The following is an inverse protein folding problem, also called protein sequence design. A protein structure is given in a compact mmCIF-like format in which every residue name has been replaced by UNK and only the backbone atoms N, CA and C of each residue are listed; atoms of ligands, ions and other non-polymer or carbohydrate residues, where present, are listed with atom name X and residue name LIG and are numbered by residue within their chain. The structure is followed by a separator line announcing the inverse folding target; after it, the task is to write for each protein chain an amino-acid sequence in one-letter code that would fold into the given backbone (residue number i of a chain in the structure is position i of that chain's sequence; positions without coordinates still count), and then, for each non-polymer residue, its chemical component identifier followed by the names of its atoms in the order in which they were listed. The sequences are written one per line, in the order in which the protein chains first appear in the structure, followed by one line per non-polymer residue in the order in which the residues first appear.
data_IF_204475702159
#
_entry.id   IF_204475702159
#
_cell.length_a   1.000
_cell.length_b   1.000
_cell.length_c   1.000
_cell.angle_alpha   90.00
_cell.angle_beta   90.00
_cell.angle_gamma   90.00
#
_symmetry.space_group_name_H-M   'P 1'
#
loop_
_entity.id
_entity.type
_entity.pdbx_description
1 polymer ?
#
# COMPACT_ATOMS: atom_id res chain seq x y z
N UNK A 1 -29.68 -4.46 -17.63
CA UNK A 1 -28.44 -4.37 -17.88
C UNK A 1 -27.46 -2.99 -17.34
N UNK A 2 -26.48 -3.15 -16.35
CA UNK A 2 -25.93 -2.14 -15.95
C UNK A 2 -24.57 -2.18 -16.36
N UNK A 3 -24.37 -0.77 -16.62
CA UNK A 3 -22.37 -0.97 -16.55
C UNK A 3 -21.96 -0.49 -16.18
N UNK A 4 -20.73 -0.11 -15.79
CA UNK A 4 -19.54 0.69 -14.86
C UNK A 4 -18.80 0.95 -16.06
N UNK A 5 -18.15 1.92 -16.50
CA UNK A 5 -17.44 2.71 -17.42
C UNK A 5 -16.14 3.49 -16.56
N UNK A 6 -14.87 3.10 -17.32
CA UNK A 6 -14.02 3.54 -16.60
C UNK A 6 -13.05 4.62 -17.79
N UNK A 7 -12.73 5.37 -17.63
CA UNK A 7 -11.98 6.10 -18.47
C UNK A 7 -10.33 5.22 -18.36
N UNK A 8 -9.74 5.18 -19.40
CA UNK A 8 -8.38 4.96 -19.17
C UNK A 8 -7.64 6.05 -19.85
N UNK A 9 -6.81 7.14 -18.58
CA UNK A 9 -6.39 8.12 -18.19
C UNK A 9 -5.21 8.12 -17.33
N UNK A 10 -4.08 7.33 -17.77
CA UNK A 10 -2.97 7.57 -17.19
C UNK A 10 -2.11 9.10 -17.56
N UNK A 11 -1.75 9.54 -18.10
CA UNK A 11 -1.61 10.63 -18.55
C UNK A 11 -2.45 11.89 -18.02
N UNK A 12 -4.06 11.61 -17.85
CA UNK A 12 -4.47 12.84 -17.19
C UNK A 12 -4.45 14.08 -18.36
N UNK A 13 -5.00 14.91 -17.66
CA UNK A 13 -5.21 16.09 -18.47
C UNK A 13 -4.31 16.95 -19.08
N UNK A 14 -3.08 16.44 -18.34
CA UNK A 14 -2.40 17.59 -18.75
C UNK A 14 -1.57 17.04 -19.28
N UNK A 15 -1.12 15.45 -19.71
CA UNK A 15 -0.83 14.62 -20.86
C UNK A 15 0.78 14.30 -20.58
N UNK A 16 1.06 14.60 -18.77
CA UNK A 16 2.33 13.86 -18.50
C UNK A 16 1.85 13.31 -17.49
N UNK A 17 1.15 12.89 -17.02
CA UNK A 17 0.88 11.82 -16.46
C UNK A 17 0.88 12.42 -14.34
N UNK A 18 1.07 13.91 -14.57
CA UNK A 18 1.21 14.48 -12.67
C UNK A 18 -0.35 14.24 -12.62
N UNK A 19 -1.32 14.27 -13.45
CA UNK A 19 -2.88 14.30 -12.56
C UNK A 19 -3.83 12.86 -13.37
N UNK A 20 -3.08 12.25 -14.19
CA UNK A 20 -3.58 10.73 -14.38
C UNK A 20 -3.96 9.55 -13.58
N UNK A 21 -4.96 9.35 -13.37
CA UNK A 21 -6.21 8.65 -12.31
C UNK A 21 -6.42 7.61 -12.48
N UNK A 22 -6.59 6.56 -13.46
CA UNK A 22 -7.23 5.87 -13.74
C UNK A 22 -6.04 4.66 -15.06
N UNK A 23 -5.89 3.73 -14.68
CA UNK A 23 -5.12 3.09 -16.11
C UNK A 23 -5.64 1.76 -16.12
N UNK A 24 -6.43 1.65 -17.78
CA UNK A 24 -7.11 -0.08 -18.01
C UNK A 24 -5.98 -0.45 -18.92
N UNK A 25 -5.92 -1.64 -18.77
CA UNK A 25 -5.17 -2.49 -19.52
C UNK A 25 -4.46 -4.09 -19.65
N UNK A 26 -3.74 -4.27 -19.91
CA UNK A 26 -3.76 -5.96 -20.11
C UNK A 26 -2.14 -6.18 -20.22
N UNK A 27 -1.92 -7.56 -19.54
CA UNK A 27 -0.48 -8.06 -19.74
C UNK A 27 -0.58 -9.25 -19.79
N UNK A 28 0.04 -10.25 -20.36
CA UNK A 28 0.55 -11.29 -20.49
C UNK A 28 1.49 -12.31 -19.16
N UNK A 29 1.21 -12.83 -18.56
CA UNK A 29 1.42 -13.39 -17.76
C UNK A 29 3.05 -14.13 -17.96
N UNK A 30 4.42 -14.02 -17.44
CA UNK A 30 5.25 -14.60 -17.89
C UNK A 30 5.71 -16.14 -17.08
N UNK A 31 5.28 -15.96 -16.02
CA UNK A 31 5.52 -17.16 -14.95
C UNK A 31 6.67 -16.83 -13.89
N UNK A 32 7.36 -15.75 -13.82
CA UNK A 32 8.50 -15.17 -12.85
C UNK A 32 8.06 -13.64 -13.06
N UNK A 33 8.89 -13.15 -12.40
CA UNK A 33 8.98 -11.27 -12.13
C UNK A 33 8.83 -10.57 -13.03
N UNK A 34 7.62 -9.80 -13.14
CA UNK A 34 7.27 -9.04 -14.32
C UNK A 34 6.93 -7.72 -13.41
N UNK A 35 7.49 -6.71 -14.60
CA UNK A 35 7.01 -4.67 -13.99
C UNK A 35 5.92 -4.56 -15.17
N UNK A 36 4.49 -3.81 -14.72
CA UNK A 36 3.65 -3.33 -15.72
C UNK A 36 3.71 -1.57 -14.93
N UNK A 37 4.25 -1.04 -16.06
CA UNK A 37 4.74 0.73 -15.76
C UNK A 37 2.77 0.89 -15.76
N UNK A 38 2.74 1.91 -15.19
CA UNK A 38 1.40 3.13 -15.42
C UNK A 38 1.78 4.23 -15.24
N UNK A 39 3.04 4.71 -15.03
CA UNK A 39 3.76 5.75 -15.12
C UNK A 39 3.26 6.51 -13.31
N UNK A 40 2.81 6.15 -12.54
CA UNK A 40 2.63 6.18 -11.75
C UNK A 40 2.35 5.29 -9.97
N UNK A 41 2.17 5.18 -9.02
CA UNK A 41 2.15 4.30 -8.02
C UNK A 41 0.53 4.06 -8.02
N UNK A 42 -0.18 2.81 -8.24
CA UNK A 42 -1.59 2.65 -8.21
C UNK A 42 -1.56 2.28 -6.15
N UNK A 43 -2.72 3.04 -5.83
CA UNK A 43 -3.53 3.02 -4.23
C UNK A 43 -4.38 1.31 -4.81
N UNK A 44 -4.65 1.02 -5.71
CA UNK A 44 -5.95 0.37 -6.12
C UNK A 44 -5.64 -0.58 -7.33
N UNK A 45 -6.02 -1.77 -6.94
CA UNK A 45 -6.12 -2.56 -8.26
C UNK A 45 -6.92 -3.80 -8.70
N UNK A 46 -7.73 -3.95 -9.72
CA UNK A 46 -8.69 -4.94 -9.81
C UNK A 46 -8.18 -5.69 -11.23
N UNK A 47 -7.86 -7.37 -10.84
CA UNK A 47 -7.44 -8.07 -12.19
C UNK A 47 -8.08 -9.04 -12.22
N UNK A 48 -8.17 -9.11 -13.65
CA UNK A 48 -8.98 -11.05 -14.12
C UNK A 48 -8.04 -11.48 -15.22
N UNK A 49 -7.90 -12.77 -14.99
CA UNK A 49 -7.46 -13.74 -16.02
C UNK A 49 -8.49 -14.02 -16.90
N UNK A 50 -8.08 -13.61 -18.47
CA UNK A 50 -9.16 -13.21 -19.30
C UNK A 50 -9.18 -14.78 -20.46
N UNK A 51 -8.14 -15.26 -20.11
CA UNK A 51 -7.38 -16.48 -20.84
C UNK A 51 -8.20 -17.94 -20.35
N UNK A 52 -8.30 -18.38 -19.21
CA UNK A 52 -9.09 -19.01 -18.06
C UNK A 52 -10.13 -19.04 -17.01
N UNK A 53 -10.97 -19.21 -16.49
CA UNK A 53 -11.76 -18.85 -15.75
C UNK A 53 -11.47 -19.02 -14.49
N UNK A 54 -10.66 -18.29 -14.03
CA UNK A 54 -11.13 -17.58 -12.47
C UNK A 54 -11.97 -16.50 -11.72
N UNK A 55 -11.58 -16.15 -10.74
CA UNK A 55 -12.04 -15.01 -9.41
C UNK A 55 -11.60 -13.99 -10.15
N UNK A 56 -12.30 -12.44 -9.64
CA UNK A 56 -12.01 -11.21 -9.98
C UNK A 56 -10.59 -10.73 -8.85
N UNK A 57 -9.79 -10.44 -9.19
CA UNK A 57 -9.11 -10.41 -7.86
C UNK A 57 -8.52 -8.70 -7.56
N UNK A 58 -8.96 -8.29 -6.09
CA UNK A 58 -8.87 -6.94 -5.80
C UNK A 58 -7.57 -6.74 -4.48
N UNK A 59 -6.45 -5.95 -4.97
CA UNK A 59 -5.74 -5.45 -3.73
C UNK A 59 -5.71 -4.42 -4.06
N UNK A 60 -5.79 -3.37 -2.37
CA UNK A 60 -5.51 -2.15 -2.21
C UNK A 60 -3.99 -1.81 -1.38
N UNK A 61 -3.96 -1.13 -1.08
CA UNK A 61 -2.97 -0.33 0.03
C UNK A 61 -2.90 -0.03 1.36
N UNK A 62 -4.55 -0.38 1.69
CA UNK A 62 -5.72 -0.10 2.87
C UNK A 62 -5.63 -1.50 3.47
N UNK A 63 -5.67 -2.03 2.38
CA UNK A 63 -5.25 -4.26 3.41
C UNK A 63 -4.13 -4.31 3.03
N UNK A 64 -3.21 -3.24 3.04
CA UNK A 64 -1.52 -4.25 3.18
C UNK A 64 -1.06 -4.33 2.26
N UNK A 65 -1.89 -3.95 0.44
CA UNK A 65 -0.62 -4.31 -0.33
C UNK A 65 0.27 -3.27 -0.13
N UNK A 66 1.45 -4.44 -0.42
CA UNK A 66 2.76 -3.24 -0.22
C UNK A 66 4.23 -3.64 -1.38
N UNK A 67 5.10 -2.82 -1.49
CA UNK A 67 6.62 -2.93 -2.45
C UNK A 67 6.66 -4.38 -2.09
N UNK A 68 6.75 -5.54 -1.32
CA UNK A 68 7.17 -6.74 -1.54
C UNK A 68 6.13 -7.73 -2.19
N UNK A 69 4.86 -7.46 -1.68
CA UNK A 69 3.76 -8.40 -2.41
C UNK A 69 3.51 -9.00 -1.67
N UNK A 70 3.86 -9.54 -0.42
CA UNK A 70 3.40 -10.92 0.60
C UNK A 70 2.27 -10.15 1.87
N UNK A 71 2.00 -11.20 2.68
CA UNK A 71 1.26 -10.74 3.67
C UNK A 71 0.28 -9.84 3.38
N UNK A 72 -0.29 -9.01 2.17
CA UNK A 72 -1.41 -8.07 2.28
C UNK A 72 -3.05 -9.26 1.82
N UNK A 73 -3.74 -8.57 2.24
CA UNK A 73 -5.03 -9.17 1.88
C UNK A 73 -5.68 -9.05 0.34
N UNK A 74 -6.26 -9.97 0.35
CA UNK A 74 -7.33 -9.54 -0.73
C UNK A 74 -8.19 -10.18 -1.21
N UNK A 75 -9.55 -9.54 -2.03
CA UNK A 75 -10.60 -9.55 -1.94
C UNK A 75 -11.50 -10.73 -4.00
N UNK A 76 -12.33 -10.97 -3.41
CA UNK A 76 -13.15 -11.71 -4.95
C UNK A 76 -14.09 -11.04 -5.08
N UNK A 77 -14.61 -10.14 -5.67
CA UNK A 77 -15.54 -9.38 -5.76
C UNK A 77 -16.66 -9.83 -6.34
N UNK A 78 -16.51 -10.78 -7.01
CA UNK A 78 -17.31 -11.98 -7.46
C UNK A 78 -17.45 -13.01 -6.97
N UNK A 79 -17.54 -13.15 -5.65
CA UNK A 79 -17.65 -14.79 -4.43
C UNK A 79 -18.32 -14.03 -3.74
N UNK A 80 -18.75 -14.77 -2.73
CA UNK A 80 -19.05 -14.19 -1.27
C UNK A 80 -18.17 -14.56 0.28
N UNK A 81 -16.78 -14.59 -0.46
CA UNK A 81 -15.20 -15.32 0.52
C UNK A 81 -14.93 -13.95 0.94
N UNK A 82 -14.74 -14.06 2.66
CA UNK A 82 -14.28 -13.67 2.86
C UNK A 82 -12.66 -12.66 2.26
N UNK A 83 -12.58 -11.95 3.09
CA UNK A 83 -11.02 -11.38 2.42
C UNK A 83 -10.04 -12.63 3.07
N UNK A 84 -8.92 -12.42 2.16
CA UNK A 84 -8.05 -13.51 2.72
C UNK A 84 -6.44 -13.15 2.77
N UNK A 85 -5.77 -13.54 3.16
CA UNK A 85 -4.34 -13.40 3.17
C UNK A 85 -3.54 -13.73 2.17
N UNK A 86 -2.29 -13.01 1.61
CA UNK A 86 -1.63 -14.10 0.14
C UNK A 86 -0.98 -15.00 1.13
N UNK A 87 -0.95 -16.17 0.25
CA UNK A 87 0.85 -17.32 0.91
C UNK A 87 1.29 -16.98 -0.03
N UNK A 88 2.71 -16.37 0.07
CA UNK A 88 3.76 -16.21 -0.83
C UNK A 88 3.39 -14.73 -1.80
N UNK A 89 4.32 -14.17 -2.43
CA UNK A 89 4.18 -13.20 -3.19
C UNK A 89 3.53 -13.33 -4.43
N UNK A 90 2.37 -12.25 -4.52
CA UNK A 90 1.30 -11.90 -5.76
C UNK A 90 1.85 -11.13 -6.36
N UNK A 91 1.67 -9.83 -6.44
CA UNK A 91 1.06 -8.37 -6.77
C UNK A 91 1.93 -7.44 -5.89
N UNK A 92 2.86 -6.67 -6.30
CA UNK A 92 3.45 -5.71 -5.73
C UNK A 92 3.68 -4.47 -5.88
N UNK A 93 3.11 -3.45 -4.77
CA UNK A 93 2.79 -1.62 -5.61
C UNK A 93 4.85 -1.57 -6.02
N UNK A 94 4.66 -0.76 -6.90
CA UNK A 94 5.92 -0.47 -7.60
C UNK A 94 5.44 1.86 -7.77
N UNK A 95 6.58 2.35 -7.43
CA UNK A 95 6.61 4.00 -7.66
C UNK A 95 5.77 4.18 -8.88
N UNK A 96 6.05 3.37 -10.23
CA UNK A 96 5.81 3.56 -11.45
C UNK A 96 4.70 2.42 -12.07
N UNK A 97 4.05 1.86 -11.03
CA UNK A 97 3.33 0.65 -11.65
C UNK A 97 2.87 -0.31 -10.41
N UNK A 98 2.61 -1.79 -10.92
CA UNK A 98 2.92 -2.90 -10.23
C UNK A 98 3.92 -3.84 -11.45
N UNK A 99 4.05 -4.80 -9.97
CA UNK A 99 4.97 -5.84 -10.22
C UNK A 99 4.35 -7.52 -9.85
N UNK A 100 3.98 -8.51 -10.92
CA UNK A 100 3.53 -9.59 -10.40
C UNK A 100 5.20 -10.58 -10.46
N UNK A 101 5.16 -10.86 -9.19
CA UNK A 101 6.09 -11.40 -8.13
C UNK A 101 7.03 -12.52 -8.88
N UNK A 102 5.56 -13.65 -8.64
CA UNK A 102 6.09 -15.14 -8.98
C UNK A 102 5.12 -15.14 -9.93
N UNK A 103 5.14 -16.83 -10.05
CA UNK A 103 3.94 -17.54 -10.89
C UNK A 103 2.43 -17.76 -10.60
N UNK A 104 2.17 -17.26 -9.76
CA UNK A 104 0.78 -16.99 -9.12
C UNK A 104 -0.23 -16.62 -10.03
N UNK A 105 -0.74 -17.99 -10.33
CA UNK A 105 -1.79 -18.10 -11.47
C UNK A 105 -2.61 -17.25 -11.33
N UNK A 106 -3.48 -16.92 -10.56
CA UNK A 106 -4.45 -15.80 -10.51
C UNK A 106 -3.87 -14.56 -11.09
N UNK A 107 -2.67 -14.54 -10.71
CA UNK A 107 -2.27 -12.86 -11.71
C UNK A 107 -1.01 -12.80 -12.39
N UNK A 108 -0.40 -13.83 -12.56
CA UNK A 108 0.88 -14.17 -13.61
C UNK A 108 1.11 -15.42 -14.03
N UNK A 109 0.36 -16.65 -14.17
CA UNK A 109 0.42 -17.92 -15.18
C UNK A 109 0.89 -17.48 -16.35
N UNK A 110 1.92 -17.85 -16.82
CA UNK A 110 3.18 -18.01 -18.04
C UNK A 110 1.75 -18.52 -19.44
N UNK A 111 1.81 -17.84 -20.23
CA UNK A 111 1.12 -17.55 -21.26
C UNK A 111 -0.75 -16.84 -21.39
N UNK A 112 -1.29 -16.93 -20.03
CA UNK A 112 -2.65 -16.52 -19.51
C UNK A 112 -3.04 -14.31 -19.45
N UNK A 113 -3.02 -14.26 -20.30
CA UNK A 113 -3.62 -12.57 -20.50
C UNK A 113 -4.88 -11.99 -19.34
N UNK A 114 -4.13 -11.02 -18.53
CA UNK A 114 -4.71 -10.79 -17.71
C UNK A 114 -5.02 -9.29 -17.96
N UNK A 115 -6.86 -8.76 -17.55
CA UNK A 115 -6.82 -7.55 -17.86
C UNK A 115 -6.93 -7.00 -16.53
N UNK A 116 -6.85 -5.48 -16.60
CA UNK A 116 -6.68 -5.34 -14.86
C UNK A 116 -7.11 -3.09 -15.17
N UNK A 117 -7.90 -2.49 -14.08
CA UNK A 117 -7.65 -1.52 -13.75
C UNK A 117 -7.61 -1.13 -12.76
N UNK A 118 -6.46 0.22 -12.98
CA UNK A 118 -5.40 0.61 -11.61
C UNK A 118 -6.20 2.05 -11.21
N UNK A 119 -5.95 2.14 -9.70
CA UNK A 119 -6.46 3.69 -9.44
C UNK A 119 -5.37 4.25 -8.58
N UNK A 120 -4.93 5.39 -8.64
CA UNK A 120 -3.51 6.32 -8.40
C UNK A 120 -4.48 6.49 -7.01
N UNK A 121 -3.38 6.68 -6.41
CA UNK A 121 -3.90 7.23 -4.51
C UNK A 121 -4.33 8.95 -4.64
N UNK A 122 -5.42 9.24 -4.40
CA UNK A 122 -5.33 11.08 -4.14
C UNK A 122 -4.39 11.88 -4.12
N UNK A 123 -4.56 12.76 -4.79
CA UNK A 123 -3.61 13.95 -5.27
C UNK A 123 -4.11 15.14 -4.67
N UNK A 124 -4.91 15.20 -4.17
CA UNK A 124 -5.64 16.99 -3.29
C UNK A 124 -4.27 17.35 -2.93
N UNK A 125 -4.11 18.79 -3.29
CA UNK A 125 -2.75 19.30 -2.48
C UNK A 125 -3.07 19.56 -1.05
N UNK A 126 -2.74 19.43 -0.01
CA UNK A 126 -3.00 20.04 1.51
C UNK A 126 -3.27 21.59 1.54
N UNK A 127 -3.97 21.23 1.85
CA UNK A 127 -4.83 23.21 2.80
C UNK A 127 -3.82 24.02 3.61
N UNK A 128 -4.07 22.66 4.64
CA UNK A 128 -3.19 23.15 6.21
C UNK A 128 -2.55 21.88 6.80
N UNK A 129 -1.48 21.93 7.63
CA UNK A 129 -1.13 21.39 7.77
C UNK A 129 -1.60 19.95 8.56
N UNK A 130 -2.56 19.57 9.22
CA UNK A 130 -3.21 18.98 9.96
C UNK A 130 -4.02 18.48 9.19
N UNK A 131 -4.51 18.55 8.09
CA UNK A 131 -4.58 17.10 6.84
C UNK A 131 -3.63 16.31 6.32
N UNK A 132 -2.29 16.48 6.94
CA UNK A 132 -1.31 15.34 6.42
C UNK A 132 -0.09 15.19 7.92
N UNK A 133 0.21 16.02 8.25
CA UNK A 133 0.78 16.07 9.55
C UNK A 133 -0.10 15.97 10.65
N UNK A 134 0.02 14.72 11.99
CA UNK A 134 -0.25 15.12 13.29
C UNK A 134 0.69 14.14 14.27
N UNK A 135 0.59 14.64 15.52
CA UNK A 135 1.16 13.70 16.30
C UNK A 135 0.03 13.25 17.63
N UNK A 136 0.46 12.19 17.97
CA UNK A 136 -0.79 11.35 18.99
C UNK A 136 -0.01 10.55 19.80
N UNK A 137 -0.57 10.54 21.34
CA UNK A 137 -0.29 9.98 22.27
C UNK A 137 -1.13 7.95 22.30
N UNK A 138 -0.26 7.06 22.62
CA UNK A 138 -1.37 6.00 23.04
C UNK A 138 -2.51 6.50 24.08
N UNK A 139 -2.29 7.01 24.79
CA UNK A 139 -3.31 7.56 25.60
C UNK A 139 -4.58 7.95 25.35
N UNK A 140 -4.98 8.18 24.23
CA UNK A 140 -6.20 9.07 23.30
C UNK A 140 -6.69 7.48 22.98
N UNK A 141 -6.60 6.47 23.16
CA UNK A 141 -7.59 5.27 22.56
C UNK A 141 -7.37 4.31 24.40
N UNK A 142 -7.64 5.17 25.44
CA UNK A 142 -7.94 4.66 26.90
C UNK A 142 -9.26 3.97 26.83
N UNK A 143 -9.91 4.27 25.59
CA UNK A 143 -11.62 3.45 25.73
C UNK A 143 -10.92 1.97 24.66
N UNK A 144 -9.92 1.66 24.49
CA UNK A 144 -9.76 0.46 23.81
C UNK A 144 -10.13 0.78 22.60
N UNK A 145 -10.81 1.31 21.59
CA UNK A 145 -11.18 1.50 20.38
C UNK A 145 -9.78 1.55 19.32
N UNK A 146 -9.84 0.69 18.32
CA UNK A 146 -8.71 1.43 16.72
C UNK A 146 -9.31 2.69 16.22
N UNK A 147 -8.31 3.31 15.87
CA UNK A 147 -6.77 3.12 16.08
C UNK A 147 -6.21 3.42 16.92
N UNK A 148 -5.10 2.91 17.35
CA UNK A 148 -4.11 3.68 18.70
C UNK A 148 -3.65 4.71 18.75
N UNK A 149 -3.27 5.05 17.35
CA UNK A 149 -2.77 6.58 17.48
C UNK A 149 -3.71 7.44 16.29
N UNK A 150 -4.17 8.25 16.40
CA UNK A 150 -5.22 9.14 15.96
C UNK A 150 -4.51 10.62 15.00
N UNK A 151 -5.27 10.53 13.92
CA UNK A 151 -4.38 11.42 12.76
C UNK A 151 -5.75 12.35 12.20
N UNK A 152 -6.67 11.90 12.05
CA UNK A 152 -8.06 12.05 11.52
C UNK A 152 -7.85 12.07 9.56
N UNK A 153 -6.59 11.18 9.31
CA UNK A 153 -6.49 10.64 7.62
C UNK A 153 -6.01 9.68 8.06
N UNK A 154 -5.96 9.10 6.70
CA UNK A 154 -5.06 7.73 6.44
C UNK A 154 -3.79 8.40 6.78
N UNK A 155 -2.90 7.20 7.43
CA UNK A 155 -1.59 7.01 7.89
C UNK A 155 -0.39 6.40 6.59
N UNK A 156 -0.24 7.26 5.76
CA UNK A 156 1.02 6.30 4.89
C UNK A 156 2.63 6.22 5.31
N UNK A 157 3.06 6.88 5.96
CA UNK A 157 4.49 6.59 7.42
C UNK A 157 4.11 7.33 8.82
N UNK A 158 4.59 6.61 9.59
CA UNK A 158 4.96 6.75 10.81
C UNK A 158 5.87 6.47 11.68
N UNK A 159 6.49 7.46 12.30
CA UNK A 159 7.73 7.38 13.39
C UNK A 159 7.36 7.36 14.76
N UNK A 160 7.77 5.99 15.68
CA UNK A 160 6.99 6.11 17.27
C UNK A 160 8.35 6.20 18.22
N UNK A 161 8.07 7.07 19.00
CA UNK A 161 8.46 7.11 20.19
C UNK A 161 8.36 6.94 21.08
N UNK A 162 9.17 5.66 22.03
CA UNK A 162 8.46 5.82 23.51
C UNK A 162 9.48 6.60 24.28
N UNK A 163 9.14 6.75 25.96
CA UNK A 163 9.84 7.28 26.89
C UNK A 163 10.82 6.08 27.68
N UNK A 164 10.87 5.13 27.04
CA UNK A 164 11.28 4.05 28.02
C UNK A 164 12.72 3.80 27.52
N UNK A 165 13.22 3.76 26.62
CA UNK A 165 14.78 3.54 26.24
C UNK A 165 14.90 2.51 24.62
N UNK A 166 13.85 2.26 24.87
CA UNK A 166 13.48 1.58 23.40
C UNK A 166 13.29 2.12 22.24
N UNK A 167 14.01 1.28 21.08
CA UNK A 167 14.43 1.99 19.44
C UNK A 167 13.04 2.38 18.99
N UNK A 168 13.80 3.80 18.23
CA UNK A 168 12.46 4.51 17.33
C UNK A 168 12.19 3.87 16.05
N UNK A 169 10.91 3.40 16.18
CA UNK A 169 10.70 2.66 14.60
C UNK A 169 10.20 3.41 14.16
N UNK A 170 10.38 3.35 12.36
CA UNK A 170 10.06 3.80 11.08
C UNK A 170 9.47 2.83 10.53
N UNK A 171 8.14 3.14 10.28
CA UNK A 171 7.46 2.43 9.19
C UNK A 171 6.73 2.63 8.22
N UNK A 172 6.10 2.28 7.19
CA UNK A 172 5.27 3.10 6.29
C UNK A 172 4.37 1.94 5.97
N UNK A 173 3.14 2.61 5.21
CA UNK A 173 2.14 1.89 4.55
C UNK A 173 2.39 1.08 3.57
N UNK A 174 3.23 1.63 2.31
CA UNK A 174 3.94 0.97 1.47
C UNK A 174 5.12 -0.58 1.95
N UNK A 175 5.59 -0.21 3.55
CA UNK A 175 6.35 -1.75 3.48
C UNK A 175 5.64 -2.83 4.44
N UNK A 176 3.87 -2.72 4.12
CA UNK A 176 3.23 -3.35 4.55
C UNK A 176 3.96 -3.60 6.15
N UNK A 177 3.98 -5.45 6.52
CA UNK A 177 4.26 -5.01 8.35
C UNK A 177 5.72 -5.09 8.51
N UNK A 178 6.82 -4.53 7.55
CA UNK A 178 7.62 -3.95 7.65
C UNK A 178 8.49 -2.60 8.43
N UNK A 179 9.39 -2.77 9.44
CA UNK A 179 9.44 -1.70 9.65
C UNK A 179 11.42 -1.32 10.04
N UNK A 180 11.80 -0.33 9.71
CA UNK A 180 13.33 -0.07 10.55
C UNK A 180 13.29 0.40 11.52
N UNK A 181 14.18 0.74 12.08
CA UNK A 181 14.60 1.90 13.80
C UNK A 181 15.65 2.99 13.13
N UNK A 182 15.12 4.53 13.49
CA UNK A 182 16.14 5.15 12.99
C UNK A 182 17.27 5.10 14.02
N UNK A 183 17.46 4.87 14.99
CA UNK A 183 18.10 4.73 15.91
C UNK A 183 19.12 3.25 16.02
N UNK A 184 19.23 2.52 15.49
CA UNK A 184 19.74 1.69 14.64
C UNK A 184 20.32 1.13 13.56
N UNK A 185 21.76 0.23 13.23
CA UNK A 185 21.91 -0.09 11.63
C UNK A 185 20.94 -1.78 11.55
N UNK A 186 20.14 -2.21 12.17
CA UNK A 186 19.54 -3.23 12.37
C UNK A 186 18.71 -2.76 10.92
N UNK A 187 18.88 -4.12 10.13
CA UNK A 187 17.84 -4.32 8.54
C UNK A 187 16.09 -3.86 8.80
N UNK A 188 15.69 -3.91 8.23
CA UNK A 188 14.35 -3.97 8.19
C UNK A 188 13.91 -5.19 8.35
N UNK A 189 12.81 -5.28 9.45
CA UNK A 189 12.06 -6.63 10.15
C UNK A 189 10.95 -6.21 9.86
N UNK A 190 10.47 -7.41 10.19
CA UNK A 190 8.42 -7.62 10.13
C UNK A 190 7.44 -8.08 11.36
N UNK A 191 6.70 -7.34 11.63
CA UNK A 191 5.78 -7.26 12.29
C UNK A 191 4.29 -7.51 12.11
N UNK A 192 3.52 -8.42 12.20
CA UNK A 192 2.24 -8.73 12.29
C UNK A 192 1.22 -7.43 12.69
N UNK A 193 1.70 -6.99 13.79
CA UNK A 193 1.06 -6.29 14.50
C UNK A 193 0.67 -4.94 14.64
N UNK A 194 1.61 -4.19 13.38
CA UNK A 194 1.22 -2.83 13.19
C UNK A 194 0.62 -2.58 11.56
N UNK A 195 -0.44 -1.83 11.61
CA UNK A 195 -1.79 -2.09 11.08
C UNK A 195 -2.04 -0.42 10.37
N UNK A 196 -1.81 -0.38 9.16
CA UNK A 196 -2.13 0.91 8.28
C UNK A 196 -3.16 1.01 8.16
N UNK A 197 -4.12 0.25 8.20
CA UNK A 197 -5.81 -0.12 7.41
C UNK A 197 -6.69 0.66 8.07
N UNK A 198 -6.62 1.93 8.42
CA UNK A 198 -7.18 2.82 9.37
C UNK A 198 -7.60 4.13 8.70
N UNK A 199 -8.79 4.78 8.72
CA UNK A 199 -9.38 5.58 7.89
C UNK A 199 -8.36 7.08 8.40
N UNK A 200 -8.21 7.46 10.22
CA UNK A 200 -8.08 8.20 10.94
C UNK A 200 -6.93 7.75 11.72
N UNK A 201 -5.99 7.36 11.65
CA UNK A 201 -4.67 6.90 12.20
C UNK A 201 -4.25 5.24 12.05
N UNK A 202 -3.72 4.88 12.69
CA UNK A 202 -2.73 3.39 12.51
C UNK A 202 -2.96 3.02 13.93
N UNK A 203 -2.81 1.60 13.88
CA UNK A 203 -2.33 0.50 15.39
C UNK A 203 -0.98 -0.20 15.42
N UNK A 204 -0.83 -0.01 16.61
CA UNK A 204 0.28 -1.02 17.22
C UNK A 204 -0.36 -1.84 17.97
N UNK A 205 -0.47 -3.19 17.83
CA UNK A 205 -1.28 -4.06 18.67
C UNK A 205 -0.56 -4.94 19.97
N UNK A 206 1.36 -4.40 20.15
CA UNK A 206 1.83 -4.68 21.01
C UNK A 206 1.61 -3.92 22.13
N UNK A 207 2.49 -4.62 23.49
CA UNK A 207 2.89 -3.70 24.54
C UNK A 207 3.11 -1.98 24.94
N UNK A 208 2.05 -1.56 24.38
CA UNK A 208 2.19 -0.17 24.64
C UNK A 208 2.09 0.55 25.65
N UNK A 209 3.35 1.78 26.00
CA UNK A 209 3.21 2.27 27.24
C UNK A 209 2.50 3.92 27.10
N UNK A 210 1.48 4.31 28.11
CA UNK A 210 0.78 5.80 27.96
C UNK A 210 1.94 7.05 27.47
N UNK A 211 2.89 7.06 27.18
CA UNK A 211 3.83 7.90 27.27
C UNK A 211 4.47 7.75 25.60
N UNK A 212 3.90 6.55 24.93
CA UNK A 212 4.58 6.71 23.48
C UNK A 212 4.00 7.90 23.02
N UNK A 213 4.55 8.30 22.05
CA UNK A 213 4.68 9.10 20.88
C UNK A 213 4.78 8.59 19.65
N UNK A 214 3.36 9.08 18.60
CA UNK A 214 3.36 8.88 16.92
C UNK A 214 3.62 10.41 16.26
N UNK A 215 4.46 10.49 15.56
CA UNK A 215 4.18 11.64 14.36
C UNK A 215 3.60 10.50 12.95
N UNK A 216 3.08 11.16 13.06
CA UNK A 216 2.21 10.62 11.35
C UNK A 216 2.02 11.42 10.22
N UNK A 217 2.26 10.66 8.89
CA UNK A 217 2.45 11.91 7.83
C UNK A 217 1.74 10.72 6.60
N UNK A 218 0.87 11.97 5.84
CA UNK A 218 0.11 11.38 4.82
C UNK A 218 0.61 12.17 3.38
N UNK A 219 1.13 10.91 2.86
CA UNK A 219 1.72 11.33 1.62
C UNK A 219 0.51 12.36 0.94
N UNK A 220 1.21 13.87 -0.06
CA UNK A 220 0.57 14.94 -0.35
C UNK A 220 1.41 15.58 -1.61
N UNK A 221 1.20 15.95 -2.55
CA UNK A 221 1.90 16.63 -3.70
C UNK A 221 2.17 18.18 -2.74
N UNK A 222 3.41 18.22 -3.29
CA UNK A 222 3.84 19.40 -2.74
C UNK A 222 4.31 19.64 -0.81
N UNK A 223 3.75 18.19 -0.11
CA UNK A 223 4.24 18.41 1.43
C UNK A 223 5.34 17.23 1.62
N UNK A 224 5.06 16.22 1.40
CA UNK A 224 5.34 14.50 2.02
C UNK A 224 5.53 13.67 1.05
N UNK A 225 6.32 13.04 0.64
CA UNK A 225 6.61 11.62 -0.26
C UNK A 225 6.85 10.21 0.59
N UNK A 226 6.79 9.17 0.52
CA UNK A 226 7.45 8.30 1.11
C UNK A 226 7.72 6.91 -0.38
N UNK A 227 8.54 6.66 -0.63
CA UNK A 227 8.71 5.55 -1.86
C UNK A 227 8.75 4.47 -1.60
N UNK A 228 8.75 3.01 -1.75
CA UNK A 228 9.14 1.80 -1.31
C UNK A 228 9.64 1.23 -2.13
N UNK A 229 10.63 0.61 -2.65
CA UNK A 229 11.08 -0.30 -3.59
C UNK A 229 11.94 -1.03 -3.44
N UNK A 230 11.89 -2.64 -3.98
CA UNK A 230 12.82 -3.39 -4.01
C UNK A 230 14.35 -3.66 -4.34
N UNK A 231 15.19 -3.31 -3.50
CA UNK A 231 16.76 -3.14 -3.86
C UNK A 231 16.98 -4.32 -5.07
N UNK A 232 17.41 -4.24 -6.31
CA UNK A 232 17.63 -4.81 -7.28
C UNK A 232 19.63 -4.89 -7.67
N UNK A 233 20.28 -4.93 -6.14
CA UNK A 233 21.52 -4.92 -6.05
C UNK A 233 22.41 -3.81 -7.04
N UNK A 234 21.88 -3.64 -8.06
CA UNK A 234 22.76 -2.32 -8.90
C UNK A 234 22.70 -1.18 -8.82
N UNK A 235 24.11 -0.29 -8.35
CA UNK A 235 24.27 0.81 -7.88
C UNK A 235 23.77 1.18 -9.05
N UNK A 236 23.20 2.67 -8.42
CA UNK A 236 22.57 4.12 -9.42
C UNK A 236 21.06 3.89 -10.16
N UNK A 237 20.63 2.92 -9.36
CA UNK A 237 19.62 3.51 -9.33
C UNK A 237 18.31 3.35 -8.32
#
# INVERSE_FOLDING_TARGET
YIAYLFAHDPLGASGDGSDGMIACGSYVGNGTSQEIDLGWEPQYILVKDSTVVRDWIVHDTMRGWGADGVDHKWLEPNTSDAEAPTIGAWLAVQPTGFKAVNAQSRVNASGSTYIYMAIRRPMKTPLSSDEVFAIDTFGSTADGKAPAYRSGFPVDMSIRTGTTGAHIPIQSRLTGTGYMFTDSTTYETTTATWLFDYMNGWRNSTSIVATDYSWMFKRAKGFFDVVAYAGDGIAGR
#
